data_IF_852744810572
#
_entry.id   IF_852744810572
#
_cell.length_a   1.000
_cell.length_b   1.000
_cell.length_c   1.000
_cell.angle_alpha   90.00
_cell.angle_beta   90.00
_cell.angle_gamma   90.00
#
_symmetry.space_group_name_H-M   'P 1'
#
loop_
_entity.id
_entity.type
_entity.pdbx_description
1 polymer ?
#
# COMPACT_ATOMS: atom_id res chain seq x y z
N UNK A 1 -4.52 -1.03 21.51
CA UNK A 1 -3.83 0.24 20.89
C UNK A 1 -4.52 0.48 19.73
N UNK A 2 -5.06 2.03 19.26
CA UNK A 2 -5.44 2.63 18.28
C UNK A 2 -4.98 2.91 17.34
N UNK A 3 -5.29 2.44 16.01
CA UNK A 3 -4.51 3.23 14.96
C UNK A 3 -4.34 3.90 14.73
N UNK A 4 -3.65 5.10 14.92
CA UNK A 4 -4.06 6.24 14.15
C UNK A 4 -3.48 6.72 12.94
N UNK A 5 -4.66 6.68 11.94
CA UNK A 5 -4.17 6.71 10.58
C UNK A 5 -4.50 7.81 9.81
N UNK A 6 -3.76 8.51 8.91
CA UNK A 6 -3.72 9.96 8.55
C UNK A 6 -3.88 9.85 7.44
N UNK A 7 -5.10 8.97 6.78
CA UNK A 7 -5.54 8.53 5.30
C UNK A 7 -4.12 7.42 4.45
N UNK A 8 -2.57 7.62 4.58
CA UNK A 8 -1.69 6.98 4.69
C UNK A 8 -0.58 7.94 5.42
N UNK A 9 0.19 6.40 5.16
CA UNK A 9 1.49 6.87 5.62
C UNK A 9 2.51 5.23 4.62
N UNK A 10 3.58 5.85 4.67
CA UNK A 10 5.10 5.13 4.64
C UNK A 10 5.68 4.32 6.16
N UNK A 11 5.00 2.69 5.94
CA UNK A 11 5.35 2.28 7.57
C UNK A 11 6.94 1.70 6.98
N UNK A 12 7.23 1.37 5.80
CA UNK A 12 8.68 0.47 5.68
C UNK A 12 9.49 0.94 4.43
N UNK A 13 10.48 1.16 4.05
CA UNK A 13 11.15 1.43 3.19
C UNK A 13 12.55 -0.08 3.12
N UNK A 14 12.57 -0.69 1.95
CA UNK A 14 13.47 -1.76 1.59
C UNK A 14 14.34 -1.69 -0.05
N UNK A 15 15.07 -2.37 0.29
CA UNK A 15 16.15 -2.73 -1.15
C UNK A 15 16.01 -3.99 -1.53
N UNK A 16 15.12 -4.62 -2.62
CA UNK A 16 15.11 -5.78 -3.22
C UNK A 16 16.31 -6.68 -3.68
N UNK A 17 17.88 -5.80 -3.65
CA UNK A 17 18.96 -6.44 -3.84
C UNK A 17 19.57 -6.85 -1.92
N UNK A 18 19.77 -7.86 -2.43
CA UNK A 18 20.55 -8.55 -0.87
C UNK A 18 21.53 -7.93 -0.11
N UNK A 19 21.71 -7.41 0.86
CA UNK A 19 22.36 -6.37 1.80
C UNK A 19 22.59 -5.58 1.54
N UNK A 20 21.36 -4.68 0.64
CA UNK A 20 21.90 -3.35 0.03
C UNK A 20 20.35 -2.77 1.00
N UNK A 21 20.28 -1.44 1.08
CA UNK A 21 19.41 -0.57 1.78
C UNK A 21 18.81 0.56 1.54
N UNK A 22 17.42 0.78 1.69
CA UNK A 22 16.83 1.98 1.28
C UNK A 22 17.60 2.57 2.02
N UNK A 23 17.35 4.07 1.10
CA UNK A 23 18.22 4.97 2.05
C UNK A 23 16.48 5.97 3.01
N UNK A 24 17.02 7.05 3.45
CA UNK A 24 16.17 7.79 4.34
C UNK A 24 14.75 8.67 4.07
N UNK A 25 15.09 8.86 2.45
CA UNK A 25 14.31 9.99 1.72
C UNK A 25 12.88 9.06 1.21
N UNK A 26 12.21 9.92 0.38
CA UNK A 26 10.62 9.55 -0.19
C UNK A 26 10.97 9.49 -1.77
N UNK A 27 12.45 9.61 -2.27
CA UNK A 27 12.14 8.92 -3.67
C UNK A 27 12.07 7.62 -3.98
N UNK A 28 11.81 7.02 -4.64
CA UNK A 28 11.72 5.62 -4.79
C UNK A 28 12.73 5.18 -5.58
N UNK A 29 13.62 4.76 -5.49
CA UNK A 29 14.94 4.28 -6.91
C UNK A 29 14.93 3.10 -7.52
N UNK A 30 15.77 2.64 -8.40
CA UNK A 30 15.87 1.40 -8.73
C UNK A 30 16.31 0.35 -7.78
N UNK A 31 15.36 -0.85 -8.08
CA UNK A 31 15.20 -2.00 -6.87
C UNK A 31 15.38 -1.65 -5.01
N UNK A 32 14.82 -0.31 -5.12
CA UNK A 32 13.80 -0.18 -4.05
C UNK A 32 12.02 -0.42 -3.70
N UNK A 33 11.39 -0.45 -2.39
CA UNK A 33 10.42 -0.73 -2.57
C UNK A 33 10.01 -0.29 -1.01
N UNK A 34 8.86 0.42 -1.02
CA UNK A 34 8.18 0.49 0.06
C UNK A 34 6.85 0.20 0.48
N UNK A 35 6.59 0.05 1.76
CA UNK A 35 5.31 -0.40 2.63
C UNK A 35 4.72 0.83 2.32
N UNK A 36 3.39 0.69 1.65
CA UNK A 36 2.11 1.82 1.99
C UNK A 36 1.32 1.05 3.09
N UNK A 37 0.87 1.70 4.47
CA UNK A 37 0.09 1.72 5.43
C UNK A 37 -1.34 2.89 4.39
N UNK A 38 -2.85 2.16 4.12
CA UNK A 38 -3.80 2.97 4.01
C UNK A 38 -4.82 2.93 4.17
N UNK A 39 -5.73 3.88 5.28
CA UNK A 39 -6.89 3.88 5.71
C UNK A 39 -8.01 4.57 5.04
N UNK A 40 -8.58 3.71 3.90
CA UNK A 40 -10.00 4.81 3.99
C UNK A 40 -10.97 4.88 4.83
N UNK A 41 -11.51 6.39 4.56
CA UNK A 41 -12.74 6.68 4.97
C UNK A 41 -13.70 5.85 4.98
N UNK A 42 -14.31 4.67 4.43
CA UNK A 42 -15.02 4.05 4.09
C UNK A 42 -14.50 2.39 4.11
N UNK A 43 -16.00 1.63 4.21
CA UNK A 43 -15.71 0.24 4.31
C UNK A 43 -16.38 -0.21 2.57
N UNK A 44 -15.50 -1.30 2.23
CA UNK A 44 -15.89 -2.17 1.28
C UNK A 44 -16.81 -3.05 1.62
N UNK A 45 -17.87 -3.87 1.02
CA UNK A 45 -18.88 -4.64 1.25
C UNK A 45 -18.14 -6.36 0.40
N UNK A 46 -17.91 -7.42 0.94
CA UNK A 46 -18.10 -8.49 0.12
C UNK A 46 -18.27 -8.75 -1.27
N UNK A 47 -17.73 -9.12 -1.98
CA UNK A 47 -17.60 -9.04 -3.53
C UNK A 47 -17.55 -7.48 -4.32
N UNK A 48 -17.16 -6.85 -3.35
CA UNK A 48 -17.03 -5.14 -3.96
C UNK A 48 -15.55 -5.67 -4.45
N UNK A 49 -15.55 -4.22 -5.23
CA UNK A 49 -14.18 -4.35 -6.33
C UNK A 49 -13.72 -2.66 -5.75
N UNK A 50 -12.89 -2.49 -5.36
CA UNK A 50 -12.27 -1.27 -5.33
C UNK A 50 -10.88 -0.78 -5.92
N UNK A 51 -10.42 0.32 -5.94
CA UNK A 51 -9.00 0.68 -6.70
C UNK A 51 -8.10 1.64 -5.85
N UNK A 52 -7.25 1.22 -5.27
CA UNK A 52 -6.01 1.94 -5.03
C UNK A 52 -5.41 2.79 -6.11
N UNK A 53 -5.38 3.67 -6.60
CA UNK A 53 -4.07 4.99 -7.33
C UNK A 53 -3.06 5.40 -6.51
N UNK A 54 -2.09 5.18 -7.10
CA UNK A 54 -1.09 5.47 -6.54
C UNK A 54 -0.47 6.75 -7.42
N UNK A 55 -0.07 7.93 -7.30
CA UNK A 55 -0.09 9.43 -8.45
C UNK A 55 1.44 9.58 -7.60
N UNK A 56 2.40 9.41 -7.80
CA UNK A 56 3.60 9.76 -7.97
C UNK A 56 3.66 11.37 -8.07
N UNK A 57 4.00 12.12 -7.64
CA UNK A 57 4.44 14.12 -8.41
C UNK A 57 5.25 13.99 -9.72
N UNK A 58 6.17 13.16 -10.03
CA UNK A 58 6.88 12.79 -10.93
C UNK A 58 6.45 11.58 -11.54
N UNK A 59 6.24 10.83 -12.36
CA UNK A 59 5.76 9.04 -12.65
C UNK A 59 4.94 8.58 -13.36
N UNK A 60 4.71 7.04 -13.14
CA UNK A 60 3.98 6.75 -13.69
C UNK A 60 2.73 6.68 -12.66
N UNK A 61 1.24 6.69 -12.91
CA UNK A 61 0.24 6.49 -11.87
C UNK A 61 -0.04 4.86 -12.16
N UNK A 62 -0.14 4.04 -10.76
CA UNK A 62 0.23 2.68 -10.61
C UNK A 62 -1.67 2.60 -10.10
N UNK A 63 -2.84 1.59 -10.66
CA UNK A 63 -3.92 1.63 -10.54
C UNK A 63 -3.69 0.17 -9.81
N UNK A 64 -4.29 -0.14 -8.81
CA UNK A 64 -4.83 -1.51 -7.70
C UNK A 64 -5.63 -1.72 -7.71
N UNK A 65 -6.31 -2.58 -8.41
CA UNK A 65 -7.44 -3.21 -7.96
C UNK A 65 -7.56 -4.40 -7.69
N UNK A 66 -8.37 -4.23 -6.79
CA UNK A 66 -8.98 -5.54 -5.76
C UNK A 66 -10.10 -5.50 -5.42
N UNK A 67 -11.03 -7.17 -5.14
CA UNK A 67 -12.16 -7.58 -5.24
C UNK A 67 -11.75 -8.32 -3.58
N UNK A 68 -13.36 -7.79 -2.92
CA UNK A 68 -13.04 -8.34 -1.36
C UNK A 68 -13.88 -9.79 -1.64
N UNK A 69 -13.10 -10.26 -0.79
CA UNK A 69 -13.42 -12.13 -0.86
C UNK A 69 -14.84 -12.22 0.04
N UNK A 70 -15.57 -13.36 -0.38
CA UNK A 70 -17.35 -13.95 0.43
C UNK A 70 -17.03 -13.31 2.38
N UNK A 71 -16.20 -14.17 2.80
CA UNK A 71 -15.80 -14.25 4.11
C UNK A 71 -14.85 -13.26 4.02
N UNK A 72 -14.98 -12.11 4.93
CA UNK A 72 -14.15 -11.42 5.89
C UNK A 72 -13.42 -11.52 7.24
N UNK A 73 -12.20 -11.81 7.22
CA UNK A 73 -11.46 -12.15 8.34
C UNK A 73 -10.58 -11.18 8.93
N UNK A 74 -10.32 -10.85 9.90
CA UNK A 74 -10.15 -9.45 10.84
C UNK A 74 -8.43 -9.40 9.94
N UNK A 75 -8.09 -10.37 8.65
CA UNK A 75 -6.65 -10.21 7.91
C UNK A 75 -7.21 -10.94 6.68
N UNK A 76 -6.69 -10.27 5.85
CA UNK A 76 -7.00 -10.66 4.47
C UNK A 76 -6.31 -10.40 2.85
N UNK A 77 -5.68 -11.43 2.70
CA UNK A 77 -4.31 -11.13 1.59
C UNK A 77 -5.10 -10.59 0.59
N UNK A 78 -5.04 -10.07 -0.33
CA UNK A 78 -5.76 -9.76 -1.81
C UNK A 78 -5.08 -10.08 -2.83
N UNK A 79 -3.51 -9.74 -2.67
CA UNK A 79 -2.36 -10.11 -3.53
C UNK A 79 -1.61 -8.98 -3.94
#
# INVERSE_FOLDING_TARGET
>A
PQLICPNWTITNKANSVPLKSADQDLFLETDEEFTLLVCPAGHVAPYQQFTLTIEPENGQILPLTRTVPFIITPYANLG
#
